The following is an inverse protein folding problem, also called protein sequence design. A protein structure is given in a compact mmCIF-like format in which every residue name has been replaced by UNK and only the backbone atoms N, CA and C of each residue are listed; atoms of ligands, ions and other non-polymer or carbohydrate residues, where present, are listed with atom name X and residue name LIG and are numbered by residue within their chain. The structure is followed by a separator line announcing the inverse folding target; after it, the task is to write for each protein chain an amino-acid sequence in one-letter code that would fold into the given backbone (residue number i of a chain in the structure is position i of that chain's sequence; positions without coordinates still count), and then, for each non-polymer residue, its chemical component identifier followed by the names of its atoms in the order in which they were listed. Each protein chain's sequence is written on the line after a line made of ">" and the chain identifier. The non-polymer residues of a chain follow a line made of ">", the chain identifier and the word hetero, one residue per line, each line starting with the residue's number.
data_IF_344123032793
#
_entry.id   IF_344123032793
#
_cell.length_a   1.000
_cell.length_b   1.000
_cell.length_c   1.000
_cell.angle_alpha   90.00
_cell.angle_beta   90.00
_cell.angle_gamma   90.00
#
_symmetry.space_group_name_H-M   'P 1'
#
loop_
_entity.id
_entity.type
_entity.pdbx_description
1 polymer ?
#
# COMPACT_ATOMS: atom_id res chain seq x y z
N UNK A 1 -9.80 12.07 -38.35
CA UNK A 1 -10.56 11.43 -38.29
C UNK A 1 -10.32 10.14 -37.10
N UNK A 2 -11.66 10.71 -36.02
CA UNK A 2 -11.72 10.06 -34.42
C UNK A 2 -12.42 8.22 -34.72
N UNK A 3 -11.10 7.39 -34.81
CA UNK A 3 -11.41 6.44 -34.63
C UNK A 3 -11.71 5.60 -33.84
N UNK A 4 -12.63 5.74 -33.20
CA UNK A 4 -13.60 5.20 -32.51
C UNK A 4 -13.57 3.59 -32.45
N UNK A 5 -13.01 3.25 -30.88
CA UNK A 5 -13.06 1.81 -30.94
C UNK A 5 -14.53 1.26 -30.65
N UNK A 6 -14.74 -0.39 -31.48
CA UNK A 6 -15.66 -0.72 -31.62
C UNK A 6 -16.33 -1.35 -30.34
N UNK A 7 -17.33 -0.51 -29.83
CA UNK A 7 -18.12 -1.04 -28.39
C UNK A 7 -17.72 -0.71 -27.56
N UNK A 8 -16.71 0.73 -27.41
CA UNK A 8 -16.80 2.03 -26.42
C UNK A 8 -17.48 2.56 -26.77
N UNK A 9 -18.52 2.79 -25.96
CA UNK A 9 -19.92 3.82 -26.10
C UNK A 9 -19.70 4.59 -25.01
N UNK A 10 -20.80 5.24 -25.09
CA UNK A 10 -20.67 7.19 -24.58
C UNK A 10 -20.61 6.47 -23.04
N UNK A 11 -21.13 5.12 -22.26
CA UNK A 11 -21.23 5.26 -21.14
C UNK A 11 -19.78 4.78 -20.84
N UNK A 12 -19.05 3.89 -21.68
CA UNK A 12 -17.70 3.60 -21.14
C UNK A 12 -16.90 5.12 -21.25
N UNK A 13 -16.82 5.85 -22.43
CA UNK A 13 -16.45 7.42 -22.24
C UNK A 13 -16.90 7.75 -20.92
N UNK A 14 -18.06 8.12 -20.47
CA UNK A 14 -18.41 8.98 -19.21
C UNK A 14 -17.73 8.18 -17.86
N UNK A 15 -17.31 6.45 -18.28
CA UNK A 15 -16.84 5.70 -17.29
C UNK A 15 -15.29 6.21 -17.19
N UNK A 16 -15.14 6.19 -18.04
CA UNK A 16 -13.27 6.45 -18.10
C UNK A 16 -13.18 8.00 -17.94
N UNK A 17 -14.28 9.02 -18.78
CA UNK A 17 -14.02 10.66 -17.90
C UNK A 17 -13.79 10.29 -16.40
N UNK A 18 -14.79 9.59 -15.81
CA UNK A 18 -14.63 10.09 -14.29
C UNK A 18 -13.72 8.93 -13.46
N UNK A 19 -13.13 8.16 -13.92
CA UNK A 19 -11.89 7.43 -13.54
C UNK A 19 -11.15 7.86 -13.84
N UNK A 20 -10.98 9.14 -14.74
CA UNK A 20 -9.50 9.92 -15.15
C UNK A 20 -9.19 10.96 -14.12
N UNK A 21 -10.67 11.19 -14.18
CA UNK A 21 -10.91 12.39 -12.85
C UNK A 21 -10.23 11.72 -11.60
N UNK A 22 -11.12 10.55 -10.98
CA UNK A 22 -11.12 10.01 -9.75
C UNK A 22 -9.15 9.79 -9.62
N UNK A 23 -8.26 9.63 -10.38
CA UNK A 23 -7.09 9.50 -10.91
C UNK A 23 -6.46 11.14 -10.72
N UNK A 24 -6.94 12.01 -10.66
CA UNK A 24 -6.03 13.04 -10.94
C UNK A 24 -5.65 13.47 -12.31
N UNK A 25 -5.79 12.94 -12.92
CA UNK A 25 -5.24 12.87 -14.63
C UNK A 25 -6.30 12.84 -15.63
N UNK A 26 -5.81 14.06 -16.71
CA UNK A 26 -6.50 14.10 -17.85
C UNK A 26 -6.52 12.52 -18.48
N UNK A 27 -7.66 12.28 -19.10
CA UNK A 27 -8.33 11.23 -19.71
C UNK A 27 -6.82 10.20 -20.76
N UNK A 28 -6.59 11.15 -21.60
CA UNK A 28 -5.37 10.61 -22.07
C UNK A 28 -4.25 10.51 -21.48
N UNK A 29 -3.64 11.17 -20.07
CA UNK A 29 -2.98 10.70 -19.16
C UNK A 29 -3.02 9.34 -18.89
N UNK A 30 -4.28 9.10 -18.37
CA UNK A 30 -4.90 7.58 -17.72
C UNK A 30 -4.77 6.86 -18.93
N UNK A 31 -5.21 6.71 -19.95
CA UNK A 31 -5.39 5.98 -20.92
C UNK A 31 -4.22 5.15 -21.20
N UNK A 32 -2.94 6.03 -21.64
CA UNK A 32 -1.51 6.04 -21.74
C UNK A 32 -0.80 5.36 -20.90
N UNK A 33 -1.16 5.08 -19.89
CA UNK A 33 -0.69 4.39 -18.37
C UNK A 33 -1.67 3.31 -17.94
N UNK A 34 -2.93 3.54 -18.49
CA UNK A 34 -3.04 1.95 -18.41
C UNK A 34 -2.91 1.16 -19.47
N UNK A 35 -3.08 1.79 -20.54
CA UNK A 35 -2.22 1.13 -21.88
C UNK A 35 -1.13 0.31 -21.77
N UNK A 36 -0.52 1.32 -21.32
CA UNK A 36 1.20 0.74 -20.97
C UNK A 36 1.45 -0.58 -19.89
N UNK A 37 0.33 -0.03 -19.00
CA UNK A 37 0.30 -1.01 -17.66
C UNK A 37 0.04 -2.35 -17.85
N UNK A 38 -1.14 -2.52 -18.99
CA UNK A 38 -1.80 -3.87 -19.35
C UNK A 38 -0.80 -4.92 -20.29
N UNK A 39 -0.07 -3.78 -21.31
CA UNK A 39 1.05 -3.73 -22.31
C UNK A 39 2.34 -4.60 -21.52
N UNK A 40 2.88 -4.11 -20.52
CA UNK A 40 3.82 -5.22 -19.44
C UNK A 40 3.01 -6.06 -18.94
N UNK A 41 1.87 -6.24 -18.35
CA UNK A 41 1.11 -7.16 -17.83
C UNK A 41 1.26 -8.64 -18.93
N UNK A 42 0.97 -8.24 -19.97
CA UNK A 42 0.57 -8.98 -21.02
C UNK A 42 2.25 -9.67 -21.41
N UNK A 43 3.26 -9.28 -21.45
CA UNK A 43 4.86 -9.52 -21.94
C UNK A 43 5.11 -10.07 -20.34
N UNK A 44 4.66 -9.78 -19.76
CA UNK A 44 5.48 -10.60 -18.33
C UNK A 44 4.49 -12.14 -18.51
N UNK A 45 3.24 -11.97 -19.02
CA UNK A 45 2.37 -13.48 -18.96
C UNK A 45 3.30 -13.99 -20.05
N UNK A 46 3.66 -13.79 -20.84
CA UNK A 46 3.72 -14.43 -22.31
C UNK A 46 5.97 -14.72 -22.46
N UNK A 47 6.03 -14.68 -20.56
CA UNK A 47 7.99 -14.60 -20.80
C UNK A 47 8.70 -13.85 -22.05
N UNK A 48 8.01 -13.11 -22.49
CA UNK A 48 8.91 -12.71 -23.50
C UNK A 48 10.44 -11.47 -23.33
N UNK A 49 11.55 -11.87 -23.45
CA UNK A 49 12.78 -11.20 -23.02
C UNK A 49 12.46 -9.76 -23.14
N UNK A 50 11.97 -9.12 -23.50
CA UNK A 50 11.75 -7.43 -24.18
C UNK A 50 10.72 -6.87 -23.21
N UNK A 51 10.34 -7.32 -21.96
CA UNK A 51 9.40 -6.66 -21.27
C UNK A 51 10.54 -5.31 -20.15
N UNK A 52 11.85 -5.69 -19.80
CA UNK A 52 12.90 -4.10 -19.72
C UNK A 52 12.58 -3.58 -20.73
N UNK A 53 13.00 -3.68 -22.08
CA UNK A 53 13.01 -3.11 -23.03
C UNK A 53 12.06 -1.81 -23.09
N UNK A 54 10.83 -2.64 -22.72
CA UNK A 54 9.22 -1.99 -23.12
C UNK A 54 9.60 -1.08 -21.32
N UNK A 55 9.73 -1.39 -20.26
CA UNK A 55 9.67 -0.67 -19.44
C UNK A 55 10.45 0.35 -18.78
N UNK A 56 11.80 0.22 -19.70
CA UNK A 56 12.75 1.36 -20.06
C UNK A 56 12.14 2.42 -21.03
N UNK A 57 11.84 2.12 -21.68
CA UNK A 57 11.29 2.97 -23.00
C UNK A 57 10.09 3.59 -22.33
N UNK A 58 9.04 2.66 -21.53
CA UNK A 58 8.19 3.73 -20.62
C UNK A 58 8.43 4.54 -19.90
N UNK A 59 9.54 4.25 -19.34
CA UNK A 59 10.32 5.14 -17.91
C UNK A 59 10.96 6.49 -18.89
N UNK A 60 11.99 6.13 -19.45
CA UNK A 60 11.84 7.39 -20.65
C UNK A 60 11.26 8.30 -21.29
N UNK A 61 10.04 7.64 -21.49
CA UNK A 61 9.17 8.70 -22.48
C UNK A 61 8.12 9.11 -21.12
N UNK A 62 8.30 8.87 -19.72
CA UNK A 62 7.56 9.91 -19.22
C UNK A 62 5.89 9.34 -18.80
N UNK A 63 5.80 7.88 -19.40
CA UNK A 63 4.54 8.01 -19.38
C UNK A 63 3.82 6.91 -18.18
N UNK A 64 5.34 6.42 -17.14
CA UNK A 64 5.09 6.25 -15.73
C UNK A 64 5.63 7.26 -15.02
N UNK A 65 6.51 7.79 -15.21
CA UNK A 65 7.01 9.43 -14.23
C UNK A 65 6.22 10.20 -14.43
N UNK A 66 4.92 9.91 -13.38
CA UNK A 66 4.40 10.68 -12.57
C UNK A 66 5.43 10.90 -11.60
N UNK A 67 5.55 12.24 -11.23
CA UNK A 67 6.57 12.95 -10.08
C UNK A 67 6.02 13.05 -8.94
N UNK A 68 4.38 12.64 -8.77
CA UNK A 68 3.81 12.61 -7.61
C UNK A 68 3.22 11.39 -7.61
N UNK A 69 2.89 11.08 -6.13
CA UNK A 69 2.36 9.68 -5.94
C UNK A 69 1.19 9.12 -6.03
N UNK A 70 0.61 8.33 -6.28
CA UNK A 70 -1.01 7.74 -6.46
C UNK A 70 -1.85 8.22 -6.01
N UNK A 71 -2.43 8.96 -6.21
CA UNK A 71 -3.53 9.90 -5.31
C UNK A 71 -4.86 8.77 -4.53
N UNK A 72 -4.20 8.02 -3.62
CA UNK A 72 -5.28 6.89 -3.17
C UNK A 72 -6.18 7.54 -1.66
N UNK A 73 -6.34 9.02 -1.54
CA UNK A 73 -7.16 9.80 -0.85
C UNK A 73 -8.30 9.87 -0.79
N UNK A 74 -9.60 9.66 -2.22
CA UNK A 74 -10.46 8.56 -2.26
C UNK A 74 -11.11 7.62 -1.64
N UNK A 75 -10.27 6.57 -1.66
CA UNK A 75 -10.67 5.50 -1.00
C UNK A 75 -9.85 5.07 1.00
N UNK A 76 -8.78 6.31 0.63
CA UNK A 76 -8.28 6.59 2.28
C UNK A 76 -9.77 6.67 3.05
N UNK A 77 -10.15 8.42 2.33
CA UNK A 77 -11.29 8.99 3.04
C UNK A 77 -12.92 7.91 2.88
N UNK A 78 -12.76 6.60 2.47
CA UNK A 78 -14.13 5.69 2.57
C UNK A 78 -14.86 5.89 3.84
N UNK A 79 -16.09 6.56 3.78
CA UNK A 79 -16.76 6.54 4.52
C UNK A 79 -16.86 5.28 5.71
N UNK A 80 -17.51 4.14 4.86
CA UNK A 80 -17.61 2.95 5.81
C UNK A 80 -16.18 2.04 6.25
N UNK A 81 -15.07 1.88 5.27
CA UNK A 81 -13.96 2.01 5.89
C UNK A 81 -13.29 2.92 7.04
N UNK A 82 -13.71 3.76 7.48
CA UNK A 82 -13.83 5.12 8.18
C UNK A 82 -14.11 4.61 9.45
N UNK A 83 -15.48 3.78 9.33
CA UNK A 83 -16.38 3.68 10.39
C UNK A 83 -16.21 1.80 10.86
N UNK A 84 -15.45 1.34 9.83
CA UNK A 84 -14.98 -0.21 10.71
C UNK A 84 -13.98 0.15 11.54
N UNK A 85 -13.05 0.94 10.36
CA UNK A 85 -12.10 1.53 11.53
C UNK A 85 -12.13 2.11 12.93
N UNK A 86 -13.27 2.99 13.24
CA UNK A 86 -13.97 3.71 14.41
C UNK A 86 -14.48 2.82 15.24
N UNK A 87 -15.20 1.40 14.54
CA UNK A 87 -15.53 0.70 15.31
C UNK A 87 -14.80 -0.50 15.96
N UNK A 88 -13.86 -0.86 16.08
CA UNK A 88 -12.34 -1.76 16.68
C UNK A 88 -12.40 -0.92 17.75
N UNK A 89 -12.30 0.83 18.35
CA UNK A 89 -11.92 1.35 19.16
C UNK A 89 -10.43 1.36 19.19
N UNK A 90 -9.68 0.88 18.21
CA UNK A 90 -8.23 1.24 18.18
C UNK A 90 -7.92 2.25 17.98
N UNK A 91 -8.29 3.05 17.47
CA UNK A 91 -7.11 4.75 17.40
C UNK A 91 -7.66 5.56 18.46
N UNK A 92 -6.22 6.13 18.95
CA UNK A 92 -6.43 6.99 20.13
C UNK A 92 -6.19 5.69 21.59
N UNK A 93 -6.13 4.59 21.32
CA UNK A 93 -6.23 4.03 22.65
C UNK A 93 -4.95 3.23 23.18
N UNK A 94 -4.74 2.92 24.45
CA UNK A 94 -3.76 2.95 25.24
C UNK A 94 -2.95 2.00 24.42
N UNK A 95 -1.22 1.29 24.72
CA UNK A 95 -0.58 0.42 24.39
C UNK A 95 -1.32 -0.88 24.86
N UNK A 96 -1.32 -1.72 24.02
CA UNK A 96 -1.68 -3.68 24.66
C UNK A 96 -0.91 -4.40 24.04
N UNK A 97 -0.46 -5.19 25.23
CA UNK A 97 0.63 -5.94 25.10
C UNK A 97 -0.02 -7.74 24.00
N UNK A 98 -0.99 -7.36 23.40
CA UNK A 98 -1.27 -8.51 22.70
C UNK A 98 -0.52 -7.95 20.87
N UNK A 99 -0.44 -6.75 21.19
CA UNK A 99 -0.13 -6.25 19.37
C UNK A 99 1.30 -5.78 19.37
N UNK A 100 1.91 -5.41 20.67
CA UNK A 100 3.58 -5.33 21.02
C UNK A 100 4.01 -7.12 20.72
N UNK A 101 3.12 -8.15 21.15
CA UNK A 101 3.81 -9.58 20.83
C UNK A 101 3.70 -9.75 19.15
N UNK A 102 2.82 -9.47 18.84
CA UNK A 102 2.64 -9.81 17.47
C UNK A 102 3.36 -8.90 16.33
N UNK A 103 3.76 -7.50 16.61
CA UNK A 103 4.91 -6.61 15.99
C UNK A 103 6.47 -6.74 16.31
N UNK A 104 6.39 -7.41 17.29
CA UNK A 104 7.86 -8.09 17.65
C UNK A 104 8.47 -9.53 17.37
N UNK A 105 6.96 -10.10 17.17
CA UNK A 105 7.32 -11.44 16.43
C UNK A 105 7.62 -11.37 15.26
N UNK A 106 6.73 -10.29 14.42
CA UNK A 106 6.90 -10.22 12.77
C UNK A 106 8.39 -9.61 12.50
N UNK A 107 8.97 -8.56 13.52
CA UNK A 107 10.57 -7.90 13.34
C UNK A 107 11.07 -9.03 13.80
N UNK A 108 11.31 -10.24 14.97
CA UNK A 108 12.62 -11.58 14.82
C UNK A 108 12.08 -11.78 13.71
N UNK A 109 10.91 -12.46 13.29
CA UNK A 109 10.78 -13.72 12.76
C UNK A 109 11.47 -13.04 11.10
N UNK A 110 11.20 -12.17 10.71
CA UNK A 110 11.83 -11.34 9.01
C UNK A 110 13.01 -10.89 9.45
N UNK A 111 13.44 -10.81 10.75
CA UNK A 111 14.84 -10.13 11.23
C UNK A 111 14.91 -8.93 10.40
N UNK A 112 13.94 -8.01 10.80
CA UNK A 112 13.49 -6.45 9.81
C UNK A 112 13.98 -5.61 11.20
N UNK A 113 14.70 -4.58 11.28
CA UNK A 113 14.83 -3.71 12.32
C UNK A 113 13.53 -2.77 12.83
N UNK A 114 12.40 -2.35 11.94
CA UNK A 114 11.41 -1.80 12.08
C UNK A 114 9.95 -2.75 11.72
N UNK A 115 9.20 -2.97 12.71
CA UNK A 115 7.81 -3.59 12.67
C UNK A 115 6.78 -2.42 13.01
N UNK A 116 5.48 -2.31 12.87
CA UNK A 116 4.26 -1.83 13.04
C UNK A 116 2.67 -2.22 12.63
N UNK A 117 2.23 -2.57 13.89
CA UNK A 117 0.94 -2.75 13.75
C UNK A 117 0.02 -0.86 13.77
N UNK A 118 -0.35 -0.67 12.22
CA UNK A 118 -0.35 0.97 11.51
C UNK A 118 -2.28 0.43 11.56
N UNK A 119 -2.66 1.41 11.61
CA UNK A 119 -4.33 2.12 11.44
C UNK A 119 -3.85 2.86 10.42
N UNK A 120 -4.87 3.13 9.52
CA UNK A 120 -4.91 4.82 8.70
C UNK A 120 -6.12 5.54 8.68
N UNK A 121 -6.13 6.31 9.25
CA UNK A 121 -7.26 7.31 9.89
C UNK A 121 -7.36 7.77 8.04
N UNK A 122 -8.27 9.16 8.71
CA UNK A 122 -8.61 9.89 7.52
C UNK A 122 -7.87 10.73 6.84
N UNK A 123 -6.81 11.63 8.31
CA UNK A 123 -5.91 12.37 8.14
C UNK A 123 -4.32 12.15 8.81
N UNK A 124 -3.99 10.86 9.28
CA UNK A 124 -3.24 10.41 10.08
C UNK A 124 -2.99 8.80 9.57
N UNK A 125 -1.88 8.48 9.73
CA UNK A 125 -1.78 6.88 10.19
C UNK A 125 -1.22 7.09 11.84
N UNK A 126 -1.84 5.77 12.25
CA UNK A 126 -1.55 5.66 13.87
C UNK A 126 -0.99 4.44 13.70
N UNK A 127 0.20 4.41 14.70
CA UNK A 127 0.42 3.47 15.67
C UNK A 127 0.18 2.39 16.53
N UNK A 128 -0.87 1.45 17.01
CA UNK A 128 -1.00 0.45 17.00
C UNK A 128 0.03 0.38 17.97
N UNK A 129 1.17 -0.19 17.54
CA UNK A 129 2.13 -0.43 18.21
C UNK A 129 3.37 -0.71 17.24
N UNK A 130 4.73 -0.16 17.76
CA UNK A 130 5.69 -0.49 17.15
C UNK A 130 6.99 -1.19 17.68
N UNK A 131 8.15 -1.56 16.71
CA UNK A 131 9.51 -1.65 17.26
C UNK A 131 10.49 -1.49 16.35
N UNK A 132 11.23 -0.90 17.29
CA UNK A 132 12.72 -0.26 16.49
C UNK A 132 12.36 1.67 16.09
N UNK A 133 11.32 2.08 16.69
CA UNK A 133 10.98 2.95 15.85
C UNK A 133 11.09 4.35 17.13
N UNK A 134 11.78 4.41 17.68
CA UNK A 134 12.53 5.27 19.06
C UNK A 134 11.14 5.90 19.63
N UNK A 135 11.26 7.62 19.44
CA UNK A 135 9.92 8.21 19.96
C UNK A 135 8.59 7.90 19.52
N UNK A 136 8.38 7.16 18.77
CA UNK A 136 7.29 7.02 18.06
C UNK A 136 6.59 5.81 18.90
N UNK A 137 7.44 5.29 19.50
CA UNK A 137 7.09 4.06 20.42
C UNK A 137 6.27 4.78 21.50
N UNK A 138 6.74 5.77 22.15
CA UNK A 138 5.57 6.36 23.50
C UNK A 138 4.18 7.21 22.69
N UNK A 139 3.29 6.76 23.92
CA UNK A 139 1.84 6.97 23.88
C UNK A 139 1.52 7.95 22.87
N UNK A 140 2.21 9.38 23.41
CA UNK A 140 2.14 10.48 22.79
C UNK A 140 2.44 11.18 21.57
N UNK A 141 3.45 10.04 20.77
CA UNK A 141 3.77 10.53 19.37
C UNK A 141 3.70 9.22 18.24
N UNK A 142 2.68 8.58 18.98
CA UNK A 142 2.36 7.15 17.95
C UNK A 142 1.26 7.44 16.21
N UNK A 143 1.85 8.97 15.86
CA UNK A 143 1.22 8.98 14.50
C UNK A 143 2.25 9.35 13.54
N UNK A 144 2.09 9.83 12.26
CA UNK A 144 2.30 10.80 11.23
C UNK A 144 1.28 10.88 10.51
N UNK A 145 1.82 12.27 9.59
CA UNK A 145 0.89 12.62 8.70
C UNK A 145 0.75 11.21 7.40
N UNK A 146 -0.19 11.27 6.47
CA UNK A 146 -0.45 10.51 5.76
C UNK A 146 0.13 10.32 4.96
N UNK A 147 1.15 11.78 4.22
CA UNK A 147 2.20 12.16 3.37
C UNK A 147 3.63 11.15 3.55
N UNK A 148 3.79 10.83 5.13
CA UNK A 148 4.02 9.97 5.09
C UNK A 148 4.09 8.70 5.60
N UNK A 149 3.09 7.96 5.07
CA UNK A 149 2.42 6.69 5.15
C UNK A 149 2.86 5.96 4.03
N UNK A 150 3.56 4.72 4.04
CA UNK A 150 3.70 3.93 2.78
C UNK A 150 2.58 3.09 3.00
N UNK A 151 1.87 2.52 4.37
CA UNK A 151 0.82 1.34 4.41
C UNK A 151 -0.23 1.76 3.70
N UNK A 152 -0.74 3.37 3.70
CA UNK A 152 -1.75 3.97 3.40
C UNK A 152 -2.03 3.04 1.42
N UNK A 153 -1.12 3.11 0.94
CA UNK A 153 -1.03 2.26 -0.41
C UNK A 153 -1.29 0.83 -0.09
N UNK A 154 -1.01 0.32 0.22
CA UNK A 154 -1.83 -1.13 0.99
C UNK A 154 -2.97 -1.36 1.28
N UNK A 155 -3.33 -0.56 2.22
CA UNK A 155 -4.46 -0.65 2.61
C UNK A 155 -5.65 -0.07 0.72
N UNK A 156 -5.09 1.03 0.48
CA UNK A 156 -5.87 1.43 -0.82
C UNK A 156 -6.20 0.02 -1.87
N UNK A 157 -4.97 -0.40 -1.88
CA UNK A 157 -4.80 -1.56 -2.96
C UNK A 157 -5.50 -3.32 -2.31
N UNK A 158 -5.55 -2.87 -1.03
CA UNK A 158 -6.85 -4.43 -0.42
C UNK A 158 -5.37 -5.87 -0.77
N UNK A 159 -4.28 -5.32 -1.20
CA UNK A 159 -3.03 -6.91 -1.34
C UNK A 159 -1.72 -6.58 -0.72
N UNK A 160 -0.94 -7.14 0.06
CA UNK A 160 0.38 -6.68 0.17
C UNK A 160 1.04 -6.11 -0.06
N UNK A 161 1.72 -5.17 0.16
CA UNK A 161 2.79 -4.23 -0.39
C UNK A 161 4.23 -4.61 -0.39
N UNK A 162 5.01 -4.91 -1.24
CA UNK A 162 6.51 -5.76 -1.35
C UNK A 162 7.70 -4.83 -2.17
N UNK A 163 8.01 -4.31 -1.33
CA UNK A 163 9.23 -3.23 -1.77
C UNK A 163 10.72 -3.55 -1.41
N UNK A 164 11.49 -4.30 -2.56
CA UNK A 164 12.88 -4.88 -1.71
C UNK A 164 13.96 -3.55 -2.03
N UNK A 165 14.02 -2.63 -3.18
CA UNK A 165 14.30 -1.87 -2.74
C UNK A 165 13.54 -0.21 -3.32
N UNK A 166 12.68 0.58 -2.23
CA UNK A 166 11.60 1.64 -2.89
C UNK A 166 12.56 2.55 -3.99
N UNK A 167 14.18 2.96 -3.15
CA UNK A 167 14.51 3.90 -4.43
C UNK A 167 14.73 3.46 -5.80
N UNK A 168 14.41 2.23 -5.98
CA UNK A 168 14.81 1.63 -7.63
C UNK A 168 13.03 1.59 -8.22
N UNK A 169 12.23 1.30 -7.22
CA UNK A 169 10.81 1.25 -7.40
C UNK A 169 10.39 2.56 -8.10
N UNK A 170 9.76 2.63 -9.59
CA UNK A 170 9.33 3.54 -10.50
C UNK A 170 7.85 4.75 -9.80
N UNK A 171 7.48 4.19 -8.68
CA UNK A 171 6.30 4.25 -8.03
C UNK A 171 7.26 5.45 -6.50
N UNK A 172 7.27 4.35 -5.81
CA UNK A 172 7.41 4.48 -4.45
C UNK A 172 9.03 5.34 -4.56
N UNK A 173 9.93 5.38 -5.39
CA UNK A 173 11.07 6.34 -5.24
C UNK A 173 10.78 7.90 -4.89
N UNK A 174 9.68 8.52 -5.03
CA UNK A 174 9.25 9.80 -5.06
C UNK A 174 8.43 9.81 -4.11
N UNK A 175 8.40 8.85 -2.76
CA UNK A 175 7.73 8.82 -1.92
C UNK A 175 8.77 9.86 -0.82
N UNK A 176 7.95 10.96 0.41
CA UNK A 176 8.71 11.27 1.05
C UNK A 176 9.80 10.19 2.01
N UNK A 177 9.18 9.36 2.28
CA UNK A 177 10.00 8.47 3.22
C UNK A 177 11.05 7.71 2.89
N UNK A 178 10.62 7.57 1.55
CA UNK A 178 12.07 7.05 0.61
C UNK A 178 12.85 7.93 0.23
N UNK A 179 12.85 9.03 0.24
CA UNK A 179 13.48 10.34 -0.24
C UNK A 179 14.46 10.68 0.56
N UNK A 180 14.06 10.52 1.50
CA UNK A 180 14.86 10.90 3.43
C UNK A 180 15.42 9.53 4.07
N UNK A 181 15.65 8.73 3.09
CA UNK A 181 16.51 7.35 3.55
C UNK A 181 15.62 6.65 4.78
N UNK A 182 14.75 7.16 4.88
CA UNK A 182 14.15 6.69 6.12
C UNK A 182 13.39 4.63 6.08
N UNK A 183 13.17 4.51 4.81
CA UNK A 183 12.76 3.21 4.25
C UNK A 183 13.30 2.96 2.92
N UNK A 184 14.05 2.14 2.84
CA UNK A 184 14.49 1.64 1.43
C UNK A 184 14.11 0.34 1.61
N UNK A 185 13.54 -0.95 2.13
CA UNK A 185 12.86 -1.91 2.39
C UNK A 185 11.63 -2.07 2.86
N UNK A 186 10.05 -2.41 2.30
CA UNK A 186 9.01 -2.49 2.84
C UNK A 186 8.24 -3.96 2.52
N UNK A 187 7.52 -4.67 3.54
CA UNK A 187 6.72 -5.33 3.51
C UNK A 187 5.38 -5.09 4.01
N UNK A 188 4.28 -5.15 3.96
CA UNK A 188 3.25 -4.79 4.40
C UNK A 188 1.77 -5.78 3.93
N UNK A 189 1.06 -6.01 4.93
CA UNK A 189 0.06 -6.85 4.77
C UNK A 189 -1.21 -5.98 5.22
N UNK A 190 -2.26 -5.95 4.40
CA UNK A 190 -3.14 -5.16 4.81
C UNK A 190 -4.55 -5.78 6.13
N UNK A 191 -4.56 -5.25 6.89
CA UNK A 191 -5.25 -5.94 7.79
C UNK A 191 -6.95 -5.40 7.14
N UNK A 192 -7.72 -6.29 7.02
CA UNK A 192 -8.89 -6.66 6.53
C UNK A 192 -10.13 -7.35 7.22
N UNK A 193 -11.18 -6.53 7.42
CA UNK A 193 -12.26 -7.12 7.97
C UNK A 193 -13.04 -8.23 6.86
N UNK A 194 -14.47 -8.47 8.23
CA UNK A 194 -15.06 -9.48 7.52
C UNK A 194 -15.87 -8.74 6.01
N UNK A 195 -15.76 -8.00 6.28
CA UNK A 195 -16.93 -6.74 4.48
C UNK A 195 -15.56 -6.28 4.06
N UNK A 196 -14.87 -6.71 4.06
CA UNK A 196 -13.51 -6.18 2.90
C UNK A 196 -12.90 -4.94 3.11
N UNK A 197 -13.20 -4.11 3.90
CA UNK A 197 -12.49 -3.06 4.47
C UNK A 197 -11.20 -3.10 5.20
N UNK A 198 -9.86 -2.65 4.26
CA UNK A 198 -8.79 -2.66 5.13
C UNK A 198 -8.59 -0.90 5.52
N UNK A 199 -8.36 -1.36 6.92
CA UNK A 199 -8.18 -0.23 8.42
C UNK A 199 -7.05 -0.01 8.33
N UNK A 200 -5.95 -0.58 7.97
CA UNK A 200 -3.97 -0.74 8.22
C UNK A 200 -4.01 -1.61 7.58
N UNK A 201 -2.43 -1.62 8.71
CA UNK A 201 -1.06 -2.58 7.88
C UNK A 201 -0.26 -3.53 9.48
N UNK A 202 -0.61 -4.61 8.77
CA UNK A 202 0.92 -5.50 9.77
C UNK A 202 2.22 -5.42 8.24
N UNK A 203 3.12 -4.82 9.03
CA UNK A 203 3.90 -4.18 8.23
C UNK A 203 5.38 -4.17 8.56
N UNK A 204 6.61 -4.82 8.16
CA UNK A 204 8.44 -4.32 8.51
C UNK A 204 8.85 -3.75 7.30
N UNK A 205 9.74 -3.38 7.98
CA UNK A 205 10.37 -2.12 7.09
C UNK A 205 12.15 -2.05 7.31
N UNK A 206 13.10 -1.25 6.52
CA UNK A 206 14.27 -1.31 6.84
C UNK A 206 14.85 -0.28 6.01
N UNK A 207 15.75 0.43 6.52
CA UNK A 207 16.88 1.89 5.82
C UNK A 207 17.77 0.96 4.78
N UNK A 208 17.51 -0.39 4.44
CA UNK A 208 19.05 -1.03 3.72
C UNK A 208 17.56 -2.22 2.59
N UNK A 209 18.09 -2.23 1.66
CA UNK A 209 17.09 -3.11 0.74
C UNK A 209 17.19 -4.44 1.43
N UNK A 210 15.95 -4.85 1.09
CA UNK A 210 15.91 -6.69 1.73
C UNK A 210 15.07 -7.64 0.21
N UNK A 211 15.33 -8.82 0.42
CA UNK A 211 14.84 -9.84 -0.39
C UNK A 211 13.50 -10.09 0.09
N UNK A 212 12.39 -10.17 -0.04
CA UNK A 212 11.18 -10.58 0.45
C UNK A 212 10.82 -12.07 -0.43
N UNK A 213 11.32 -13.09 -0.14
CA UNK A 213 10.79 -14.19 -0.64
C UNK A 213 9.42 -14.36 -0.56
N UNK A 214 8.53 -15.20 -0.92
CA UNK A 214 7.42 -16.02 -0.65
C UNK A 214 7.16 -16.59 1.22
N UNK A 215 8.26 -16.90 1.51
CA UNK A 215 8.34 -17.42 3.10
C UNK A 215 8.65 -15.95 3.88
N UNK A 216 8.93 -15.08 3.72
CA UNK A 216 8.92 -13.92 4.02
C UNK A 216 6.71 -13.37 4.62
N UNK A 217 6.64 -13.71 3.05
CA UNK A 217 5.03 -12.95 3.07
C UNK A 217 4.06 -13.65 3.91
N UNK A 218 4.33 -15.01 3.35
CA UNK A 218 3.70 -16.54 4.01
C UNK A 218 3.46 -15.83 5.44
N UNK A 219 4.98 -15.89 6.54
CA UNK A 219 5.16 -15.57 7.62
C UNK A 219 4.11 -14.18 8.32
N UNK A 220 4.56 -13.19 7.58
CA UNK A 220 3.81 -11.60 7.94
C UNK A 220 2.40 -11.84 7.57
N UNK A 221 1.72 -13.33 6.36
CA UNK A 221 0.45 -13.09 6.38
C UNK A 221 -0.22 -13.93 7.64
N UNK A 222 0.45 -14.87 7.86
CA UNK A 222 0.27 -15.51 9.46
C UNK A 222 -0.22 -14.65 10.85
N UNK A 223 0.84 -13.93 10.86
CA UNK A 223 0.91 -12.81 11.43
C UNK A 223 -0.26 -11.76 11.99
N UNK A 224 -0.50 -11.33 10.66
CA UNK A 224 -1.39 -10.45 10.27
C UNK A 224 -2.94 -10.97 10.57
N UNK A 225 -2.92 -12.31 9.74
CA UNK A 225 -3.81 -12.96 10.46
C UNK A 225 -4.79 -13.16 12.04
N UNK A 226 -3.59 -13.71 12.71
CA UNK A 226 -3.45 -13.31 13.93
C UNK A 226 -3.86 -11.91 14.68
N UNK A 227 -3.42 -10.92 14.37
CA UNK A 227 -3.79 -9.26 14.26
C UNK A 227 -5.28 -9.61 14.17
N UNK A 228 -5.83 -9.62 12.93
CA UNK A 228 -7.48 -9.47 12.58
C UNK A 228 -7.79 -10.11 12.92
N UNK A 229 -7.88 -11.66 13.84
CA UNK A 229 -8.50 -12.50 14.94
C UNK A 229 -8.77 -11.59 15.91
N UNK A 230 -7.82 -10.91 16.61
CA UNK A 230 -7.93 -10.38 17.70
C UNK A 230 -8.57 -8.69 17.45
N UNK A 231 -8.80 -8.01 16.39
CA UNK A 231 -8.91 -7.20 16.19
C UNK A 231 -10.85 -7.12 15.83
N UNK A 232 -11.16 -8.26 14.49
CA UNK A 232 -12.75 -8.24 14.27
C UNK A 232 -13.31 -9.79 15.40
N UNK A 233 -12.39 -10.20 15.77
CA UNK A 233 -12.89 -11.24 16.10
C UNK A 233 -12.66 -12.61 15.27
N UNK A 234 -12.87 -14.09 15.48
CA UNK A 234 -12.88 -15.14 15.02
C UNK A 234 -14.06 -15.17 13.96
N UNK A 235 -14.06 -15.22 12.64
CA UNK A 235 -15.07 -15.32 11.90
C UNK A 235 -15.84 -16.76 12.26
N UNK A 236 -17.33 -16.15 12.29
CA UNK A 236 -17.85 -17.33 12.55
C UNK A 236 -18.74 -18.21 11.47
N UNK A 237 -18.57 -19.26 11.97
CA UNK A 237 -18.53 -20.61 10.42
C UNK A 237 -19.96 -20.62 9.98
#
# INVERSE_FOLDING_TARGET
>A
MTNSVPGFDDWLNRSLEDAAREAGEDVNTYVMRAVAAQMVADQVRAEKPSTKDLLAHLSQTGVLDSDSMPDVSAVIADPDRLAALRETGLLDSPVEAVYDRITRAAADALDAPFSAVSLIDADRQFFKSTVGMGDMSVPENREVTLDQSICQYAVADRTPLVLEDARADPVFKNHPVVRSGAIAAYLGIPLIDHEGHAIGTLCVFDDKPRLWGTGHVQVLTDLAALAMERIFGSKPY
#
